data_IF_925817198333
#
_entry.id   IF_925817198333
#
_cell.length_a   1.000
_cell.length_b   1.000
_cell.length_c   1.000
_cell.angle_alpha   90.00
_cell.angle_beta   90.00
_cell.angle_gamma   90.00
#
_symmetry.space_group_name_H-M   'P 1'
#
loop_
_entity.id
_entity.type
_entity.pdbx_description
1 polymer ?
#
# COMPACT_ATOMS: atom_id res chain seq x y z
N UNK A 1 0.94 6.80 -24.95
CA UNK A 1 1.65 6.84 -23.89
C UNK A 1 1.07 6.34 -22.47
N UNK A 2 -0.57 6.87 -22.55
CA UNK A 2 -0.90 6.24 -21.37
C UNK A 2 -1.10 5.07 -20.72
N UNK A 3 -1.86 4.16 -22.01
CA UNK A 3 -2.07 3.13 -21.14
C UNK A 3 -0.18 2.09 -20.75
N UNK A 4 0.90 2.48 -21.50
CA UNK A 4 2.28 2.11 -20.84
C UNK A 4 2.49 2.42 -19.60
N UNK A 5 2.39 3.96 -19.39
CA UNK A 5 2.55 4.15 -17.77
C UNK A 5 1.24 3.90 -17.17
N UNK A 6 0.24 3.52 -17.05
CA UNK A 6 -0.23 2.76 -16.22
C UNK A 6 0.08 1.47 -15.99
N UNK A 7 0.08 0.86 -16.98
CA UNK A 7 0.90 -0.83 -16.67
C UNK A 7 2.08 -0.19 -16.00
N UNK A 8 2.95 0.23 -16.13
CA UNK A 8 3.91 0.52 -15.61
C UNK A 8 4.02 0.67 -13.50
N UNK A 9 2.84 1.89 -13.57
CA UNK A 9 2.63 1.91 -11.98
C UNK A 9 1.76 0.57 -11.45
N UNK A 10 0.51 -0.02 -12.74
CA UNK A 10 0.26 -1.49 -12.04
C UNK A 10 1.07 -2.58 -11.59
N UNK A 11 2.28 -2.77 -11.75
CA UNK A 11 3.27 -3.43 -11.83
C UNK A 11 3.86 -3.23 -10.61
N UNK A 12 4.32 -1.93 -10.89
CA UNK A 12 4.98 -1.36 -9.74
C UNK A 12 4.11 -1.65 -8.15
N UNK A 13 2.94 -1.27 -8.06
CA UNK A 13 2.09 -1.46 -6.99
C UNK A 13 1.63 -2.18 -6.07
N UNK A 14 1.71 -3.67 -7.52
CA UNK A 14 1.64 -4.95 -7.34
C UNK A 14 2.64 -5.76 -6.83
N UNK A 15 4.00 -5.22 -7.35
CA UNK A 15 5.26 -5.82 -6.74
C UNK A 15 5.11 -5.49 -5.22
N UNK A 16 5.11 -4.18 -5.26
CA UNK A 16 5.02 -3.47 -3.25
C UNK A 16 3.92 -3.99 -2.42
N UNK A 17 3.03 -4.29 -2.77
CA UNK A 17 1.84 -4.83 -2.03
C UNK A 17 2.19 -5.75 -1.92
N UNK A 18 2.16 -6.97 -3.26
CA UNK A 18 2.64 -8.19 -2.80
C UNK A 18 4.32 -8.78 -2.13
N UNK A 19 4.70 -7.98 -2.25
CA UNK A 19 6.19 -7.95 -1.93
C UNK A 19 6.22 -7.62 -0.39
N UNK A 20 4.76 -6.30 0.48
CA UNK A 20 4.79 -6.17 1.79
C UNK A 20 4.06 -7.12 2.34
N UNK A 21 2.91 -7.56 1.72
CA UNK A 21 2.41 -8.70 2.23
C UNK A 21 3.43 -9.78 2.84
N UNK A 22 3.98 -10.11 2.00
CA UNK A 22 4.90 -11.35 2.30
C UNK A 22 6.01 -10.75 3.52
N UNK A 23 6.17 -9.74 3.65
CA UNK A 23 6.95 -9.04 4.43
C UNK A 23 6.14 -9.63 6.14
N UNK A 24 5.25 -8.72 6.00
CA UNK A 24 4.43 -8.60 6.92
C UNK A 24 4.06 -10.04 7.63
N UNK A 25 3.89 -10.92 6.87
CA UNK A 25 3.42 -12.36 7.04
C UNK A 25 4.82 -13.18 7.68
N UNK A 26 5.52 -12.86 7.34
CA UNK A 26 7.12 -13.67 8.04
C UNK A 26 7.71 -12.59 9.33
N UNK A 27 7.47 -11.39 9.17
CA UNK A 27 7.01 -10.67 10.67
C UNK A 27 6.29 -10.98 11.43
N UNK A 28 5.29 -11.61 11.20
CA UNK A 28 4.43 -12.30 12.31
C UNK A 28 4.97 -14.14 12.89
N UNK A 29 5.64 -14.48 11.77
CA UNK A 29 5.87 -15.74 11.85
C UNK A 29 7.41 -15.97 12.42
N UNK A 30 7.93 -14.65 12.44
CA UNK A 30 9.13 -14.82 12.99
C UNK A 30 9.28 -13.70 14.14
N UNK A 31 8.65 -12.76 14.16
CA UNK A 31 8.74 -12.15 15.44
C UNK A 31 9.52 -10.58 14.74
N UNK A 32 10.11 -10.57 13.89
CA UNK A 32 10.89 -9.74 13.32
C UNK A 32 10.30 -8.36 13.11
N UNK A 33 10.79 -7.32 14.25
CA UNK A 33 9.87 -5.74 13.32
C UNK A 33 10.00 -5.02 12.65
N UNK A 34 11.43 -5.71 11.77
CA UNK A 34 12.21 -4.79 10.59
C UNK A 34 11.38 -5.44 9.68
N UNK A 35 10.81 -6.62 9.54
CA UNK A 35 10.57 -7.10 8.02
C UNK A 35 8.90 -6.50 8.09
N UNK A 36 8.06 -5.90 9.59
CA UNK A 36 7.16 -4.89 9.55
C UNK A 36 6.94 -3.83 9.28
N UNK A 37 8.40 -3.26 9.40
CA UNK A 37 8.40 -2.00 8.83
C UNK A 37 8.84 -1.64 7.49
N UNK A 38 9.56 -2.36 7.11
CA UNK A 38 9.70 -2.99 5.17
C UNK A 38 8.53 -3.31 4.55
N UNK A 39 7.62 -3.83 5.22
CA UNK A 39 6.15 -4.05 4.77
C UNK A 39 5.30 -3.21 4.77
N UNK A 40 5.37 -2.20 6.01
CA UNK A 40 4.51 -0.76 5.73
C UNK A 40 5.20 0.29 5.24
N UNK A 41 6.29 0.34 4.99
CA UNK A 41 7.02 0.97 4.08
C UNK A 41 6.91 0.89 2.40
N UNK A 42 6.47 -0.37 1.69
CA UNK A 42 6.15 -1.03 0.84
C UNK A 42 4.45 -0.87 0.74
N UNK A 43 4.04 -0.64 1.67
CA UNK A 43 2.56 -0.78 1.67
C UNK A 43 2.50 1.34 1.23
N UNK A 44 3.26 1.94 2.30
CA UNK A 44 2.90 3.34 1.91
C UNK A 44 3.66 3.91 0.51
N UNK A 45 4.53 3.04 0.54
CA UNK A 45 5.40 3.15 -1.45
C UNK A 45 4.15 2.87 -2.50
N UNK A 46 3.39 1.95 -2.51
CA UNK A 46 2.51 1.37 -3.24
C UNK A 46 1.39 2.29 -3.14
N UNK A 47 0.62 3.24 -1.97
CA UNK A 47 -0.40 3.76 -1.87
C UNK A 47 0.23 5.73 -2.13
N UNK A 48 1.22 5.71 -2.35
CA UNK A 48 2.14 6.95 -2.95
C UNK A 48 1.87 6.63 -4.87
N UNK A 49 2.53 5.91 -5.29
CA UNK A 49 2.25 5.02 -6.56
C UNK A 49 1.05 5.26 -7.58
N UNK A 50 -0.13 4.96 -6.76
CA UNK A 50 -1.21 5.26 -6.62
C UNK A 50 -1.83 6.57 -6.96
N UNK A 51 -1.71 6.84 -5.50
CA UNK A 51 -1.70 8.22 -5.46
C UNK A 51 -2.00 9.18 -6.60
N UNK A 52 -0.18 9.48 -6.68
CA UNK A 52 0.63 10.29 -7.18
C UNK A 52 -0.39 10.02 -9.01
N UNK A 53 0.21 8.70 -9.18
CA UNK A 53 -1.01 8.83 -10.70
C UNK A 53 -2.24 9.06 -11.03
N UNK A 54 -3.07 8.87 -9.28
CA UNK A 54 -4.55 8.75 -9.19
C UNK A 54 -4.78 10.47 -9.61
N UNK A 55 -3.78 10.98 -8.77
CA UNK A 55 -4.44 12.67 -8.95
C UNK A 55 -3.84 13.37 -9.93
N UNK A 56 -2.89 13.28 -10.87
CA UNK A 56 -2.30 13.81 -12.10
C UNK A 56 -3.14 13.21 -13.31
N UNK A 57 -3.90 12.15 -12.87
CA UNK A 57 -4.94 11.60 -14.28
C UNK A 57 -6.07 12.03 -13.63
N UNK A 58 -6.45 12.36 -12.96
CA UNK A 58 -8.00 13.28 -12.41
C UNK A 58 -7.61 14.67 -12.83
N UNK A 59 -6.34 15.24 -12.55
CA UNK A 59 -6.62 16.85 -12.25
C UNK A 59 -6.64 17.05 -13.69
N UNK A 60 -5.59 16.10 -14.32
CA UNK A 60 -5.74 16.77 -16.19
C UNK A 60 -6.92 16.21 -16.88
N UNK A 61 -8.13 15.63 -16.02
CA UNK A 61 -9.58 15.60 -17.13
C UNK A 61 -10.24 16.49 -16.36
N UNK A 62 -9.91 16.98 -14.98
CA UNK A 62 -11.23 17.67 -14.45
C UNK A 62 -10.54 19.20 -14.02
N UNK A 63 -9.52 19.48 -14.09
CA UNK A 63 -8.73 20.89 -13.61
C UNK A 63 -7.60 21.04 -13.91
N UNK A 64 -7.50 21.28 -15.07
CA UNK A 64 -6.06 21.22 -16.07
C UNK A 64 -5.39 22.26 -15.42
N UNK A 65 -6.13 23.66 -14.89
CA UNK A 65 -5.86 24.98 -14.19
C UNK A 65 -5.12 24.76 -12.81
N UNK A 66 -5.58 23.73 -12.27
CA UNK A 66 -5.68 23.73 -11.02
C UNK A 66 -4.08 23.88 -10.46
N UNK A 67 -4.22 24.81 -9.40
CA UNK A 67 -2.60 25.57 -8.61
C UNK A 67 -1.82 24.31 -8.22
N UNK A 68 -0.72 23.89 -8.56
CA UNK A 68 0.47 23.49 -8.48
C UNK A 68 0.47 22.81 -6.41
N UNK A 69 0.51 23.79 -5.89
CA UNK A 69 0.56 23.33 -4.54
C UNK A 69 -0.54 22.66 -3.82
N UNK A 70 -2.16 23.36 -4.32
CA UNK A 70 -3.09 22.55 -3.77
C UNK A 70 -3.37 21.06 -4.65
N UNK A 71 -2.62 21.00 -5.95
CA UNK A 71 -2.47 19.43 -6.02
C UNK A 71 -1.36 18.50 -5.61
N UNK A 72 -0.31 19.75 -5.02
CA UNK A 72 0.72 18.31 -4.49
C UNK A 72 0.01 17.87 -2.79
N UNK A 73 -0.77 19.23 -2.18
CA UNK A 73 -1.29 18.47 -1.03
C UNK A 73 -1.94 17.50 -0.93
N UNK A 74 -3.66 17.19 -1.86
CA UNK A 74 -4.37 16.57 -2.37
C UNK A 74 -3.83 15.65 -2.63
N UNK A 75 -2.91 15.39 -3.58
CA UNK A 75 -1.68 14.17 -4.07
C UNK A 75 -1.50 13.33 -3.17
N UNK A 76 -0.59 14.35 -1.94
CA UNK A 76 -0.24 13.87 -0.66
C UNK A 76 -0.77 13.12 0.36
N UNK A 77 -2.09 13.85 0.63
CA UNK A 77 -3.00 13.38 1.07
C UNK A 77 -3.82 11.82 0.96
N UNK A 78 -4.21 12.09 -0.24
CA UNK A 78 -4.93 10.66 -1.02
C UNK A 78 -3.45 9.63 -1.02
N UNK A 79 -2.24 10.09 -1.69
CA UNK A 79 -1.32 8.77 -1.07
C UNK A 79 -0.96 8.05 0.34
N UNK A 80 -1.11 8.69 1.58
CA UNK A 80 -0.79 8.37 2.73
C UNK A 80 -2.24 7.89 2.81
N UNK A 81 -3.43 7.85 2.75
CA UNK A 81 -4.81 7.20 2.73
C UNK A 81 -4.59 5.93 2.81
N UNK A 82 -4.18 5.38 1.28
CA UNK A 82 -4.56 4.76 -0.03
C UNK A 82 -3.18 3.84 0.73
N UNK A 83 -1.70 4.23 1.18
CA UNK A 83 -0.56 3.53 1.58
C UNK A 83 -1.25 2.95 3.38
N UNK A 84 -1.90 3.73 4.02
CA UNK A 84 -2.59 3.21 5.09
C UNK A 84 -3.56 2.42 5.31
N UNK A 85 -4.35 2.58 4.27
CA UNK A 85 -5.63 1.47 4.11
C UNK A 85 -5.03 0.36 3.49
N UNK A 86 -3.94 0.12 3.06
CA UNK A 86 -3.62 -0.90 2.04
C UNK A 86 -2.68 -1.59 3.34
N UNK A 87 -1.98 -1.38 4.14
CA UNK A 87 -1.37 -1.79 5.36
C UNK A 87 -2.47 -2.19 5.79
N UNK A 88 -3.37 -1.39 6.92
CA UNK A 88 -4.21 -2.03 7.57
C UNK A 88 -5.19 -3.16 7.38
N UNK A 89 -5.63 -3.18 6.35
CA UNK A 89 -6.25 -4.11 5.08
C UNK A 89 -5.00 -5.40 5.12
N UNK A 90 -3.84 -5.67 4.90
CA UNK A 90 -3.27 -7.07 4.77
C UNK A 90 -3.19 -7.10 5.91
N UNK A 91 -2.57 -6.35 6.81
CA UNK A 91 -2.74 -6.64 8.60
C UNK A 91 -3.62 -7.34 9.31
N UNK A 92 -4.40 -6.77 8.79
CA UNK A 92 -5.68 -7.79 9.46
C UNK A 92 -5.79 -8.87 8.88
N UNK A 93 -6.16 -9.07 7.53
CA UNK A 93 -5.73 -10.51 6.94
C UNK A 93 -4.86 -11.37 7.63
N UNK A 94 -3.48 -10.75 7.60
CA UNK A 94 -2.56 -11.54 8.26
C UNK A 94 -2.98 -12.15 9.53
N UNK A 95 -3.65 -11.28 10.34
CA UNK A 95 -4.38 -11.77 11.61
C UNK A 95 -5.11 -12.47 11.72
N UNK A 96 -5.97 -12.17 10.76
CA UNK A 96 -7.27 -13.60 10.71
C UNK A 96 -6.62 -15.05 10.31
N UNK A 97 -5.61 -15.45 8.94
CA UNK A 97 -5.18 -16.26 8.66
C UNK A 97 -4.27 -16.67 10.19
N UNK A 98 -3.08 -16.27 10.67
CA UNK A 98 -3.11 -16.42 12.01
C UNK A 98 -3.76 -17.17 13.24
N UNK A 99 -4.72 -16.28 13.24
CA UNK A 99 -5.80 -16.65 14.20
C UNK A 99 -5.61 -18.10 15.18
N UNK A 100 -6.67 -19.32 13.79
CA UNK A 100 -6.67 -20.33 13.70
C UNK A 100 -5.09 -21.58 14.73
N UNK A 101 -4.47 -21.20 13.93
CA UNK A 101 -3.12 -21.68 14.45
C UNK A 101 -2.72 -21.22 15.52
N UNK A 102 -3.40 -19.99 16.40
CA UNK A 102 -2.85 -19.77 17.85
C UNK A 102 -3.82 -20.50 18.70
N UNK A 103 -5.23 -20.73 18.35
CA UNK A 103 -5.92 -21.55 19.58
C UNK A 103 -6.11 -22.95 19.32
N UNK A 104 -5.06 -23.65 18.70
CA UNK A 104 -4.55 -25.28 18.29
C UNK A 104 -3.03 -25.43 19.29
N UNK A 105 -2.38 -24.46 19.18
CA UNK A 105 -1.36 -24.26 20.60
C UNK A 105 -1.85 -24.00 21.67
N UNK A 106 -2.66 -23.67 22.26
CA UNK A 106 -3.75 -23.33 23.39
C UNK A 106 -4.28 -24.71 23.97
N UNK A 107 -4.26 -25.69 22.82
CA UNK A 107 -5.19 -27.05 23.55
C UNK A 107 -4.19 -28.38 23.92
N UNK A 108 -3.11 -27.83 23.72
CA UNK A 108 -1.74 -28.81 24.18
C UNK A 108 -1.26 -28.48 25.01
#
# INVERSE_FOLDING_TARGET
MEMLTFLIVAAVVYLLYYGGVRLQVRAHLTGQAMLDVLGYASMLSAGMAVGIYGTLALAAQLAPEAEGLLLSLISTAVSIAVGEFLYARSFRLSLQLLAPLRSEKSKR
#
